data_IF_942097516219
#
_entry.id   IF_942097516219
#
_cell.length_a   1.000
_cell.length_b   1.000
_cell.length_c   1.000
_cell.angle_alpha   90.00
_cell.angle_beta   90.00
_cell.angle_gamma   90.00
#
_symmetry.space_group_name_H-M   'P 1'
#
loop_
_entity.id
_entity.type
_entity.pdbx_description
1 polymer ?
#
# COMPACT_ATOMS: atom_id res chain seq x y z
N UNK A 1 -10.42 0.56 -13.24
CA UNK A 1 -8.98 0.86 -13.12
C UNK A 1 -8.94 -0.51 -12.54
N UNK A 2 -7.89 -1.91 -12.86
CA UNK A 2 -7.39 -3.14 -13.13
C UNK A 2 -6.56 -2.82 -12.00
N UNK A 3 -5.85 -3.71 -11.26
CA UNK A 3 -5.04 -3.71 -10.48
C UNK A 3 -3.57 -3.70 -11.35
N UNK A 4 -3.34 -4.31 -12.12
CA UNK A 4 -2.32 -4.12 -13.20
C UNK A 4 -2.22 -2.45 -13.54
N UNK A 5 -3.13 -1.61 -14.03
CA UNK A 5 -3.21 -0.34 -14.12
C UNK A 5 -3.13 0.51 -12.82
N UNK A 6 -3.68 -0.25 -11.60
CA UNK A 6 -3.13 0.31 -10.43
C UNK A 6 -1.54 0.56 -10.02
N UNK A 7 -1.02 -0.58 -10.34
CA UNK A 7 0.67 -0.93 -10.32
C UNK A 7 1.27 -0.63 -11.01
N UNK A 8 0.71 -0.14 -11.82
CA UNK A 8 1.88 0.62 -13.13
C UNK A 8 1.47 1.86 -12.84
N UNK A 9 0.77 2.58 -11.96
CA UNK A 9 0.09 4.19 -11.65
C UNK A 9 1.20 4.20 -10.29
N UNK A 10 1.27 3.08 -9.21
CA UNK A 10 2.04 3.23 -8.44
C UNK A 10 3.29 3.17 -8.67
N UNK A 11 3.89 2.33 -9.26
CA UNK A 11 5.49 2.13 -9.96
C UNK A 11 5.95 3.67 -10.80
N UNK A 12 5.19 4.08 -11.53
CA UNK A 12 5.38 5.55 -12.13
C UNK A 12 5.17 6.81 -10.55
N UNK A 13 4.66 6.47 -10.23
CA UNK A 13 4.84 7.73 -8.90
C UNK A 13 6.17 7.56 -8.11
N UNK A 14 6.19 6.11 -7.73
CA UNK A 14 7.22 5.92 -6.96
C UNK A 14 8.88 5.92 -7.92
N UNK A 15 8.95 5.85 -9.42
CA UNK A 15 9.77 6.42 -9.82
C UNK A 15 10.80 8.06 -9.42
N UNK A 16 10.14 8.44 -9.07
CA UNK A 16 10.26 9.75 -8.41
C UNK A 16 10.67 10.59 -7.15
N UNK A 17 10.46 9.11 -6.62
CA UNK A 17 10.59 9.12 -4.92
C UNK A 17 11.92 8.82 -4.58
N UNK A 18 12.56 9.54 -3.55
CA UNK A 18 13.87 8.66 -2.93
C UNK A 18 13.25 8.08 -1.46
N UNK A 19 13.77 6.76 -1.93
CA UNK A 19 13.97 5.94 -0.61
C UNK A 19 14.80 5.69 0.48
N UNK A 20 16.19 6.06 0.11
CA UNK A 20 17.25 6.04 0.71
C UNK A 20 17.41 5.88 2.45
N UNK A 21 16.30 6.71 2.72
CA UNK A 21 16.30 6.68 4.27
C UNK A 21 15.46 5.65 4.72
N UNK A 22 14.86 4.88 4.22
CA UNK A 22 14.34 3.55 4.64
C UNK A 22 15.27 2.34 4.67
N UNK A 23 14.98 1.95 5.74
CA UNK A 23 15.44 0.58 5.77
C UNK A 23 14.84 -0.77 5.04
N UNK A 24 13.83 -1.50 5.93
CA UNK A 24 13.50 -2.54 5.63
C UNK A 24 11.31 -2.45 6.02
N UNK A 25 11.35 -2.98 4.85
CA UNK A 25 9.24 -2.60 4.75
C UNK A 25 8.88 -2.93 4.13
N UNK A 26 7.55 -4.34 4.46
CA UNK A 26 7.09 -4.72 3.48
C UNK A 26 5.61 -5.04 4.25
N UNK A 27 5.18 -4.59 2.62
CA UNK A 27 3.25 -4.49 3.08
C UNK A 27 2.62 -4.86 1.95
N UNK A 28 1.46 -6.03 2.16
CA UNK A 28 0.47 -6.58 1.22
C UNK A 28 -0.44 -5.55 1.21
N UNK A 29 -1.10 -5.25 0.13
CA UNK A 29 -2.60 -4.40 -0.02
C UNK A 29 -3.53 -5.48 -0.99
N UNK A 30 -4.57 -5.56 -0.11
CA UNK A 30 -5.72 -6.40 -0.11
C UNK A 30 -6.26 -5.91 -0.83
N UNK A 31 -6.62 -5.57 -1.95
CA UNK A 31 -8.48 -5.16 -2.83
C UNK A 31 -9.11 -5.73 -2.61
N UNK A 32 -10.43 -5.64 -2.40
CA UNK A 32 -11.65 -5.94 -2.28
C UNK A 32 -12.70 -5.52 -3.08
N UNK A 33 -13.83 -6.01 -3.07
CA UNK A 33 -15.11 -6.00 -3.95
C UNK A 33 -14.61 -6.34 -5.72
N UNK A 34 -15.66 -5.80 -6.56
CA UNK A 34 -15.34 -5.99 -8.20
C UNK A 34 -14.05 -5.74 -8.51
N UNK A 35 -13.34 -5.24 -8.18
CA UNK A 35 -11.52 -5.39 -8.55
C UNK A 35 -10.64 -5.88 -7.58
N UNK A 36 -10.54 -7.43 -7.60
CA UNK A 36 -10.21 -7.76 -5.88
C UNK A 36 -9.09 -8.31 -6.20
N UNK A 37 -8.20 -8.56 -5.50
CA UNK A 37 -7.01 -8.82 -6.01
C UNK A 37 -5.68 -8.29 -5.21
N UNK A 38 -4.49 -8.43 -4.80
CA UNK A 38 -3.44 -8.74 -4.11
C UNK A 38 -1.97 -8.01 -4.58
N UNK A 39 -1.50 -7.01 -4.03
CA UNK A 39 -0.12 -6.84 -4.51
C UNK A 39 0.58 -6.53 -3.25
N UNK A 40 2.10 -6.48 -2.85
CA UNK A 40 2.90 -6.34 -2.40
C UNK A 40 3.78 -5.03 -2.63
N UNK A 41 4.03 -3.64 -1.47
CA UNK A 41 4.85 -3.26 -1.50
C UNK A 41 6.03 -3.44 -0.76
N UNK A 42 7.30 -3.33 -1.51
CA UNK A 42 8.84 -3.55 -0.34
C UNK A 42 9.49 -2.63 -0.88
N UNK A 43 10.14 -1.76 0.67
CA UNK A 43 11.18 -0.81 0.64
C UNK A 43 12.07 -2.47 1.02
N UNK A 44 13.45 -2.06 0.26
CA UNK A 44 14.68 -2.84 0.90
C UNK A 44 16.19 -1.92 0.29
N UNK A 45 16.94 -1.67 1.16
CA UNK A 45 17.74 -0.88 0.72
C UNK A 45 18.00 0.30 0.13
N UNK A 46 16.90 1.19 0.65
CA UNK A 46 16.31 2.29 0.13
C UNK A 46 16.00 2.11 -1.30
N UNK A 47 15.83 0.78 -1.88
CA UNK A 47 15.01 0.45 -2.96
C UNK A 47 13.49 -0.26 -3.33
N UNK A 48 12.59 0.64 -3.90
CA UNK A 48 11.11 0.23 -3.62
C UNK A 48 10.57 -1.15 -4.85
N UNK A 49 10.16 -1.61 -4.14
CA UNK A 49 9.35 -2.95 -5.24
C UNK A 49 8.03 -3.04 -4.98
N UNK A 50 7.00 -3.57 -6.36
CA UNK A 50 5.91 -3.00 -6.58
C UNK A 50 5.20 -4.42 -7.04
N UNK A 51 4.72 -4.80 -7.18
CA UNK A 51 4.80 -6.75 -7.21
C UNK A 51 3.20 -7.20 -7.49
N UNK A 52 2.62 -7.86 -8.52
CA UNK A 52 1.46 -8.01 -8.70
C UNK A 52 1.41 -9.51 -8.16
N UNK A 53 1.91 -9.76 -6.54
CA UNK A 53 1.53 -11.31 -5.84
C UNK A 53 1.23 -11.01 -4.30
N UNK A 54 1.02 -11.85 -3.78
CA UNK A 54 1.00 -12.08 -2.47
C UNK A 54 2.31 -12.18 -1.65
N UNK A 55 2.69 -11.51 -0.63
CA UNK A 55 3.80 -11.58 0.09
C UNK A 55 3.77 -12.31 1.53
N UNK A 56 4.54 -13.39 1.64
CA UNK A 56 4.09 -13.77 3.18
C UNK A 56 4.88 -13.52 3.85
N UNK A 57 6.20 -13.36 3.72
CA UNK A 57 6.89 -12.03 4.76
C UNK A 57 6.42 -10.75 5.37
N UNK A 58 5.49 -10.26 5.28
CA UNK A 58 5.37 -8.89 5.41
C UNK A 58 5.05 -8.30 7.02
N UNK A 59 5.37 -7.36 6.94
CA UNK A 59 5.10 -6.73 8.24
C UNK A 59 3.62 -6.15 8.46
N UNK A 60 2.72 -6.07 7.60
CA UNK A 60 1.37 -5.69 7.28
C UNK A 60 0.83 -6.07 6.28
N UNK A 61 -0.71 -6.25 6.71
CA UNK A 61 -1.83 -6.12 5.22
C UNK A 61 -2.64 -5.16 5.41
N UNK A 62 -2.91 -4.05 3.89
CA UNK A 62 -3.96 -3.17 4.36
C UNK A 62 -5.09 -3.83 3.35
N UNK A 63 -6.19 -4.05 4.11
CA UNK A 63 -7.60 -4.67 3.44
C UNK A 63 -8.43 -3.39 3.38
N UNK A 64 -8.57 -3.28 1.69
CA UNK A 64 -9.31 -2.34 1.39
C UNK A 64 -10.03 -2.15 0.21
N UNK A 65 -11.08 -1.10 0.17
CA UNK A 65 -11.62 -1.27 -1.42
C UNK A 65 -10.70 -0.53 -2.59
N UNK A 66 -10.62 -0.86 -3.62
CA UNK A 66 -9.64 0.35 -5.06
C UNK A 66 -10.43 1.62 -4.82
N UNK A 67 -11.48 2.21 -4.56
CA UNK A 67 -11.82 3.24 -4.32
C UNK A 67 -11.26 4.17 -2.86
N UNK A 68 -11.22 3.43 -2.17
CA UNK A 68 -10.82 3.80 -0.71
C UNK A 68 -8.93 3.97 -0.90
N UNK A 69 -8.66 2.63 -1.55
CA UNK A 69 -6.39 3.34 -1.58
C UNK A 69 -6.20 3.92 -2.70
N UNK A 70 -6.95 4.27 -3.66
CA UNK A 70 -6.69 5.30 -4.54
C UNK A 70 -6.76 6.89 -3.98
N UNK A 71 -8.00 7.23 -2.87
CA UNK A 71 -8.34 8.42 -2.18
C UNK A 71 -7.19 8.31 -0.85
N UNK A 72 -6.90 7.39 -0.57
CA UNK A 72 -6.06 6.97 0.41
C UNK A 72 -4.19 7.54 -0.41
N UNK A 73 -4.09 6.92 -1.69
CA UNK A 73 -2.53 7.28 -2.56
C UNK A 73 -2.77 9.22 -2.48
N UNK A 74 -3.62 9.40 -3.27
CA UNK A 74 -4.28 10.56 -3.41
C UNK A 74 -4.12 11.49 -2.19
N UNK A 75 -4.17 11.17 -1.08
CA UNK A 75 -4.25 12.18 -0.10
C UNK A 75 -5.69 12.79 0.50
N UNK A 76 -7.08 11.80 -0.18
CA UNK A 76 -8.02 12.44 -0.02
C UNK A 76 -9.09 11.58 0.76
N UNK A 77 -8.07 10.39 1.46
CA UNK A 77 -9.02 9.55 2.39
C UNK A 77 -7.42 9.90 3.62
N UNK A 78 -7.84 10.24 5.12
CA UNK A 78 -6.69 10.38 5.87
C UNK A 78 -7.01 8.30 6.45
N UNK A 79 -5.81 7.86 6.43
CA UNK A 79 -5.59 6.69 6.79
C UNK A 79 -5.70 6.36 8.52
N UNK A 80 -5.77 6.76 9.15
CA UNK A 80 -6.41 6.63 10.47
C UNK A 80 -7.67 7.13 10.78
N UNK A 81 -8.63 7.93 10.08
CA UNK A 81 -9.45 8.12 9.81
C UNK A 81 -10.75 6.15 8.97
N UNK A 82 -10.09 6.40 8.09
CA UNK A 82 -10.32 5.14 7.22
C UNK A 82 -10.54 3.82 8.29
N UNK A 83 -9.12 3.66 9.10
CA UNK A 83 -9.01 2.64 9.71
C UNK A 83 -9.95 2.37 11.18
N UNK A 84 -10.36 3.66 12.01
CA UNK A 84 -11.69 3.71 12.80
C UNK A 84 -13.05 3.67 12.29
N UNK A 85 -12.96 3.70 10.92
CA UNK A 85 -14.54 4.42 10.59
C UNK A 85 -14.41 2.60 9.75
N UNK A 86 -13.85 1.68 9.47
CA UNK A 86 -13.46 0.22 8.93
C UNK A 86 -13.26 0.34 7.48
N UNK A 87 -13.15 1.50 6.63
CA UNK A 87 -12.87 1.34 5.72
C UNK A 87 -11.78 0.68 4.94
N UNK A 88 -10.44 0.77 6.29
CA UNK A 88 -9.35 0.20 5.42
C UNK A 88 -9.33 -0.83 7.02
N UNK A 89 -8.85 -2.21 6.74
CA UNK A 89 -8.28 -2.76 7.94
C UNK A 89 -6.94 -3.55 7.49
N UNK A 90 -6.29 -3.28 8.93
CA UNK A 90 -5.33 -3.47 8.82
C UNK A 90 -4.76 -4.84 9.61
N UNK A 91 -3.69 -5.87 8.90
CA UNK A 91 -3.62 -7.48 10.02
C UNK A 91 -2.23 -7.19 9.60
N UNK A 92 -1.66 -6.91 10.88
CA UNK A 92 0.42 -7.08 11.59
C UNK A 92 0.15 -6.22 12.18
N UNK A 93 1.49 -5.20 11.94
CA UNK A 93 1.54 -3.96 12.58
C UNK A 93 1.20 -2.87 12.14
N UNK A 94 0.72 -2.36 12.42
CA UNK A 94 -0.31 -0.60 12.41
C UNK A 94 0.57 0.68 12.27
N UNK A 95 1.77 0.44 13.74
CA UNK A 95 3.09 1.25 13.41
C UNK A 95 3.46 1.02 11.68
N UNK A 96 4.14 0.05 11.28
CA UNK A 96 4.11 -0.45 9.56
C UNK A 96 3.15 0.30 8.73
N UNK A 97 1.61 -0.30 9.04
CA UNK A 97 1.06 0.74 7.99
C UNK A 97 0.94 1.64 8.59
N UNK A 98 1.15 2.57 8.80
CA UNK A 98 1.04 4.28 9.06
C UNK A 98 2.18 4.72 8.38
N UNK A 99 3.65 3.99 8.92
CA UNK A 99 4.48 4.64 8.27
C UNK A 99 4.77 4.18 6.23
N UNK A 100 4.18 3.45 6.04
CA UNK A 100 3.57 3.02 4.68
C UNK A 100 2.64 3.97 4.32
N UNK A 101 1.56 4.43 4.81
CA UNK A 101 1.02 5.83 4.16
C UNK A 101 1.26 6.52 4.04
N UNK A 102 2.84 7.25 4.36
CA UNK A 102 3.45 8.36 4.07
C UNK A 102 4.55 8.08 2.87
N UNK A 103 4.76 6.93 2.52
CA UNK A 103 5.92 6.34 1.36
C UNK A 103 4.80 6.35 0.21
N UNK A 104 3.83 5.84 0.02
CA UNK A 104 2.56 5.78 -1.16
C UNK A 104 1.87 6.95 -1.44
N UNK A 105 1.61 7.83 -0.76
CA UNK A 105 1.15 9.10 -1.24
C UNK A 105 2.13 9.77 -2.20
#
# INVERSE_FOLDING_TARGET
MTINELITELRKGAAEKDFSGYDFMAVQVTITGENAGVFYVEIKDGKISIMPYEYIDRQCELIITMDNFIKLVQGKLDPVAAYFSGKLKINGDVGKANEFSKVIK
#
